data_IF_154309541300
#
_entry.id   IF_154309541300
#
_cell.length_a   1.000
_cell.length_b   1.000
_cell.length_c   1.000
_cell.angle_alpha   90.00
_cell.angle_beta   90.00
_cell.angle_gamma   90.00
#
_symmetry.space_group_name_H-M   'P 1'
#
loop_
_entity.id
_entity.type
_entity.pdbx_description
1 polymer ?
#
# COMPACT_ATOMS: atom_id res chain seq x y z
N UNK A 1 12.69 -8.43 3.78
CA UNK A 1 14.02 -8.39 4.16
C UNK A 1 14.79 -8.74 3.43
N UNK A 2 14.55 -10.32 3.03
CA UNK A 2 15.00 -11.57 2.65
C UNK A 2 15.23 -11.35 1.22
N UNK A 3 15.29 -11.20 0.59
CA UNK A 3 14.87 -10.28 -0.91
C UNK A 3 16.52 -9.71 -0.96
N UNK A 4 16.18 -8.24 -0.45
CA UNK A 4 17.39 -7.39 -0.50
C UNK A 4 18.49 -8.00 -0.14
N UNK A 5 18.34 -9.06 0.84
CA UNK A 5 19.49 -10.25 1.26
C UNK A 5 20.16 -10.50 0.20
N UNK A 6 19.34 -11.46 -0.24
CA UNK A 6 19.42 -12.20 -1.63
C UNK A 6 20.27 -11.46 -2.84
N UNK A 7 19.80 -9.88 -2.90
CA UNK A 7 20.18 -8.85 -4.05
C UNK A 7 21.56 -8.64 -3.61
N UNK A 8 21.94 -8.21 -2.59
CA UNK A 8 22.90 -7.58 -1.93
C UNK A 8 24.28 -9.10 -2.09
N UNK A 9 23.64 -10.40 -1.92
CA UNK A 9 24.69 -11.64 -2.05
C UNK A 9 25.19 -11.79 -3.74
N UNK A 10 23.61 -11.55 -4.59
CA UNK A 10 24.22 -11.30 -6.33
C UNK A 10 25.05 -10.24 -6.69
N UNK A 11 25.52 -8.94 -6.23
CA UNK A 11 25.98 -7.92 -6.75
C UNK A 11 27.14 -7.84 -5.84
N UNK A 12 27.39 -8.76 -5.59
CA UNK A 12 29.09 -9.07 -4.42
C UNK A 12 29.10 -8.05 -3.07
N UNK A 13 27.55 -7.45 -2.86
CA UNK A 13 27.58 -6.79 -1.67
C UNK A 13 27.42 -6.96 -0.18
N UNK A 14 28.23 -6.61 1.02
CA UNK A 14 27.92 -7.01 2.06
C UNK A 14 27.97 -8.45 2.69
N UNK A 15 28.43 -9.26 1.38
CA UNK A 15 28.70 -11.20 1.37
C UNK A 15 28.78 -11.41 2.69
N UNK A 16 30.23 -11.15 3.63
CA UNK A 16 30.09 -11.58 5.04
C UNK A 16 28.94 -11.90 5.98
N UNK A 17 28.84 -10.71 5.69
CA UNK A 17 27.11 -10.25 6.77
C UNK A 17 26.34 -11.46 6.22
N UNK A 18 25.64 -10.99 4.82
CA UNK A 18 24.94 -11.73 4.33
C UNK A 18 25.17 -13.46 4.54
N UNK A 19 26.16 -13.94 4.87
CA UNK A 19 26.11 -15.51 4.44
C UNK A 19 26.21 -15.75 6.04
N UNK A 20 26.04 -14.81 6.89
CA UNK A 20 26.21 -15.09 8.54
C UNK A 20 24.72 -15.32 8.98
N UNK A 21 23.99 -14.20 8.63
CA UNK A 21 23.01 -14.08 9.07
C UNK A 21 21.27 -14.27 8.06
N UNK A 22 21.48 -15.07 6.81
CA UNK A 22 21.11 -15.25 5.64
C UNK A 22 21.20 -16.76 5.04
N UNK A 23 19.93 -17.39 5.04
CA UNK A 23 20.05 -18.69 4.59
C UNK A 23 19.69 -18.82 2.88
N UNK A 24 20.97 -18.63 2.02
CA UNK A 24 20.86 -18.18 0.53
C UNK A 24 20.47 -19.68 0.52
N UNK A 25 20.80 -20.76 0.52
CA UNK A 25 20.24 -22.06 -0.42
C UNK A 25 19.02 -21.98 -0.37
N UNK A 26 18.24 -21.64 0.63
CA UNK A 26 16.50 -21.43 0.79
C UNK A 26 15.79 -20.27 -0.21
N UNK A 27 16.97 -19.62 0.08
CA UNK A 27 16.29 -17.56 -0.78
C UNK A 27 16.73 -18.48 -2.40
N UNK A 28 17.77 -19.13 -3.00
CA UNK A 28 17.74 -19.66 -4.27
C UNK A 28 16.39 -20.45 -4.73
N UNK A 29 16.26 -20.83 -3.80
CA UNK A 29 14.63 -21.99 -4.09
C UNK A 29 13.41 -21.37 -4.04
N UNK A 30 13.47 -19.94 -3.94
CA UNK A 30 12.52 -19.30 -3.67
C UNK A 30 12.51 -17.72 -4.70
N UNK A 31 13.62 -17.68 -5.10
CA UNK A 31 14.02 -16.18 -5.72
C UNK A 31 14.77 -16.49 -7.52
N UNK A 32 14.34 -16.34 -8.61
CA UNK A 32 14.76 -16.48 -9.68
C UNK A 32 15.18 -14.55 -10.29
N UNK A 33 16.17 -14.87 -10.84
CA UNK A 33 16.65 -13.62 -11.72
C UNK A 33 16.55 -13.49 -13.27
N UNK A 34 14.78 -12.91 -13.56
CA UNK A 34 14.35 -12.89 -14.63
C UNK A 34 15.04 -12.22 -15.21
N UNK A 35 15.83 -12.78 -16.55
CA UNK A 35 16.15 -11.84 -17.80
C UNK A 35 15.62 -11.12 -18.31
N UNK A 36 15.39 -9.72 -18.09
CA UNK A 36 14.73 -8.59 -18.45
C UNK A 36 14.84 -8.50 -20.24
N UNK A 37 15.62 -9.05 -21.09
CA UNK A 37 15.51 -8.93 -22.54
C UNK A 37 14.52 -9.99 -23.03
N UNK A 38 13.75 -11.00 -22.21
CA UNK A 38 12.56 -11.78 -22.62
C UNK A 38 11.44 -11.42 -22.06
N UNK A 39 11.10 -10.86 -23.12
CA UNK A 39 9.28 -10.22 -23.16
C UNK A 39 8.80 -10.85 -24.11
N UNK A 40 7.26 -10.98 -24.03
CA UNK A 40 6.59 -11.06 -22.71
C UNK A 40 6.85 -11.79 -21.40
N UNK A 41 7.11 -11.67 -20.25
CA UNK A 41 6.92 -12.00 -18.95
C UNK A 41 5.81 -13.12 -18.28
N UNK A 42 5.81 -14.13 -18.58
CA UNK A 42 4.33 -15.18 -18.05
C UNK A 42 4.48 -15.46 -16.53
N UNK A 43 3.81 -14.93 -16.14
CA UNK A 43 3.18 -15.42 -14.57
C UNK A 43 1.89 -15.64 -14.12
N UNK A 44 1.96 -17.01 -13.63
CA UNK A 44 0.77 -17.62 -13.55
C UNK A 44 0.99 -18.30 -12.08
N UNK A 45 -0.39 -18.29 -11.18
CA UNK A 45 -0.56 -18.92 -10.19
C UNK A 45 0.03 -18.07 -9.13
N UNK A 46 0.72 -18.54 -8.49
CA UNK A 46 1.02 -18.04 -7.10
C UNK A 46 2.50 -16.87 -7.62
N UNK A 47 3.11 -16.87 -8.48
CA UNK A 47 4.37 -16.35 -8.94
C UNK A 47 3.57 -14.59 -8.37
N UNK A 48 5.01 -14.36 -8.87
CA UNK A 48 5.14 -12.88 -8.54
C UNK A 48 6.36 -12.26 -9.20
N UNK A 49 6.47 -11.29 -10.23
CA UNK A 49 7.51 -10.55 -10.69
C UNK A 49 7.39 -9.39 -10.05
N UNK A 50 9.38 -9.18 -9.43
CA UNK A 50 9.52 -7.59 -8.38
C UNK A 50 10.74 -6.79 -9.20
N UNK A 51 9.90 -5.75 -10.02
CA UNK A 51 10.69 -4.64 -10.25
C UNK A 51 11.68 -3.75 -9.16
N UNK A 52 12.65 -3.53 -8.96
CA UNK A 52 13.46 -2.70 -7.89
C UNK A 52 14.25 -1.48 -9.03
N UNK A 53 13.72 -0.04 -8.81
CA UNK A 53 14.52 0.60 -9.72
C UNK A 53 14.86 1.35 -8.34
N UNK A 54 16.57 1.67 -8.08
CA UNK A 54 17.06 2.15 -7.46
C UNK A 54 17.32 3.92 -7.93
N UNK A 55 16.74 4.73 -7.31
CA UNK A 55 17.00 5.81 -7.49
C UNK A 55 17.95 6.71 -7.12
N UNK A 56 19.04 5.95 -6.16
CA UNK A 56 20.16 6.98 -5.51
C UNK A 56 20.91 7.11 -6.17
N UNK A 57 21.06 6.91 -7.26
CA UNK A 57 22.26 7.06 -8.71
C UNK A 57 21.85 8.57 -9.24
N UNK A 58 20.53 8.82 -8.88
CA UNK A 58 20.12 10.50 -9.62
C UNK A 58 20.43 11.47 -8.64
N UNK A 59 21.26 12.57 -9.76
CA UNK A 59 21.57 13.31 -8.79
C UNK A 59 20.97 14.51 -8.52
N UNK A 60 20.10 14.93 -9.47
CA UNK A 60 19.23 15.71 -10.02
C UNK A 60 17.73 15.97 -8.96
N UNK A 61 17.15 17.12 -8.48
CA UNK A 61 15.37 16.91 -8.24
C UNK A 61 14.90 16.23 -8.75
N UNK A 62 13.93 15.04 -8.23
CA UNK A 62 13.18 14.49 -9.05
C UNK A 62 12.20 14.97 -8.22
N UNK A 63 11.31 14.94 -9.03
CA UNK A 63 9.54 15.88 -8.63
C UNK A 63 8.09 14.45 -8.69
N UNK A 64 8.51 13.43 -9.69
CA UNK A 64 7.47 12.27 -9.97
C UNK A 64 8.46 11.67 -10.43
N UNK A 65 8.00 9.93 -10.03
CA UNK A 65 8.42 9.23 -10.90
C UNK A 65 7.35 8.19 -11.11
N UNK A 66 7.30 7.64 -12.68
CA UNK A 66 6.35 6.77 -13.46
C UNK A 66 6.59 5.48 -13.95
N UNK A 67 6.44 4.28 -13.80
CA UNK A 67 6.57 2.95 -14.34
C UNK A 67 5.27 2.85 -15.48
N UNK A 68 5.96 2.67 -16.88
CA UNK A 68 5.23 2.48 -17.98
C UNK A 68 5.46 0.71 -17.94
N UNK A 69 4.28 0.36 -18.01
CA UNK A 69 3.94 -1.15 -17.85
C UNK A 69 2.93 -1.85 -19.10
N UNK A 70 3.29 -2.87 -20.43
CA UNK A 70 2.40 -3.35 -20.86
C UNK A 70 1.81 -4.29 -20.44
N UNK A 71 0.63 -5.18 -19.92
CA UNK A 71 -0.19 -5.90 -19.73
C UNK A 71 -1.00 -6.73 -20.14
N UNK A 72 -1.14 -7.71 -19.72
CA UNK A 72 -2.89 -8.17 -20.10
C UNK A 72 -3.20 -9.46 -19.32
N UNK A 73 -4.42 -10.30 -19.62
CA UNK A 73 -4.78 -11.24 -18.86
C UNK A 73 -5.68 -10.79 -17.56
N UNK A 74 -5.82 -11.26 -16.06
CA UNK A 74 -5.56 -11.46 -14.88
C UNK A 74 -4.20 -10.92 -14.83
N UNK A 75 -4.35 -9.67 -13.74
CA UNK A 75 -3.27 -9.49 -13.11
C UNK A 75 -3.58 -8.31 -11.87
N UNK A 76 -2.32 -8.34 -10.89
CA UNK A 76 -2.36 -7.18 -9.74
C UNK A 76 -1.12 -6.61 -9.76
N UNK A 77 -0.88 -5.27 -9.85
CA UNK A 77 0.17 -4.57 -9.96
C UNK A 77 0.42 -3.90 -8.81
N UNK A 78 1.38 -3.94 -7.85
CA UNK A 78 1.41 -3.31 -6.60
C UNK A 78 2.84 -2.17 -6.41
N UNK A 79 2.72 -1.07 -5.83
CA UNK A 79 4.17 -0.83 -5.87
C UNK A 79 3.79 -0.78 -4.71
N UNK A 80 5.49 -0.35 -3.85
CA UNK A 80 6.07 -0.02 -2.72
C UNK A 80 7.31 0.93 -3.16
N UNK A 81 7.59 1.60 -2.22
CA UNK A 81 8.74 3.08 -1.81
C UNK A 81 9.62 2.52 -1.18
N UNK A 82 10.77 2.84 -1.14
CA UNK A 82 11.90 1.84 -0.04
C UNK A 82 12.78 3.02 0.59
N UNK A 83 12.93 3.50 1.32
CA UNK A 83 13.42 4.43 2.23
C UNK A 83 14.80 4.56 3.05
N UNK A 84 15.27 4.45 3.17
CA UNK A 84 16.20 5.05 4.41
C UNK A 84 16.05 5.64 5.55
N UNK A 85 15.81 5.27 6.53
CA UNK A 85 16.18 5.72 7.88
C UNK A 85 17.55 6.53 8.34
N UNK A 86 18.83 6.23 8.35
CA UNK A 86 20.09 6.19 7.59
C UNK A 86 20.39 7.95 7.99
N UNK A 87 20.70 8.74 8.63
CA UNK A 87 20.94 10.12 8.48
C UNK A 87 22.22 10.41 7.12
N UNK A 88 22.67 9.23 6.91
CA UNK A 88 23.81 9.41 5.65
C UNK A 88 23.14 9.50 4.23
N UNK A 89 22.03 8.70 3.96
CA UNK A 89 21.19 8.17 3.01
C UNK A 89 22.36 8.08 2.29
N UNK A 90 22.09 7.33 0.70
CA UNK A 90 22.77 6.16 0.03
C UNK A 90 22.55 4.99 0.19
N UNK A 91 23.68 4.53 0.19
CA UNK A 91 23.66 2.66 -0.02
C UNK A 91 23.97 2.12 1.62
N UNK A 92 23.34 0.49 1.87
CA UNK A 92 23.98 0.23 2.56
C UNK A 92 25.38 0.00 2.78
N UNK A 93 25.98 0.16 3.91
CA UNK A 93 27.64 0.45 3.70
C UNK A 93 27.66 -0.72 4.99
N UNK A 94 27.22 -0.64 5.64
CA UNK A 94 27.07 -1.37 7.44
C UNK A 94 26.23 -2.89 7.29
N UNK A 95 25.79 -3.36 6.29
CA UNK A 95 24.79 -4.41 6.27
C UNK A 95 23.68 -4.33 6.97
N UNK A 96 23.30 -3.09 7.27
CA UNK A 96 22.18 -3.13 8.08
C UNK A 96 21.06 -2.82 7.68
N UNK A 97 20.35 -3.81 7.09
CA UNK A 97 19.35 -4.05 5.48
C UNK A 97 18.18 -3.25 6.11
N UNK A 98 17.78 -3.63 7.30
CA UNK A 98 16.33 -2.98 7.89
C UNK A 98 16.29 -1.35 7.90
N UNK A 99 17.52 -0.95 8.53
CA UNK A 99 17.09 0.54 8.27
C UNK A 99 17.40 1.49 6.57
N UNK A 100 18.21 0.57 6.68
CA UNK A 100 18.86 0.76 4.75
C UNK A 100 17.38 1.00 3.88
N UNK A 101 16.92 0.02 3.98
CA UNK A 101 15.69 -0.52 2.92
C UNK A 101 14.51 -0.84 3.67
N UNK A 102 13.88 0.17 4.33
CA UNK A 102 12.42 -0.27 4.67
C UNK A 102 11.19 0.67 3.92
N UNK A 103 10.47 -0.61 3.01
CA UNK A 103 9.69 -1.28 2.47
C UNK A 103 8.14 -0.48 2.67
N UNK A 104 7.66 0.33 2.05
CA UNK A 104 6.41 0.83 2.99
C UNK A 104 4.94 -0.48 2.59
N UNK A 105 3.98 -0.45 2.94
CA UNK A 105 2.83 -1.06 2.68
C UNK A 105 2.43 -1.26 0.80
N UNK A 106 2.53 -2.08 0.33
CA UNK A 106 1.98 -2.41 -1.12
C UNK A 106 0.60 -1.71 -1.67
N UNK A 107 0.64 -1.07 -2.61
CA UNK A 107 -0.67 -0.19 -2.28
C UNK A 107 -1.14 -0.74 -4.41
N UNK A 108 -2.04 -1.51 -4.26
CA UNK A 108 -2.37 -1.81 -5.67
C UNK A 108 -2.74 -0.48 -6.48
N UNK A 109 -2.23 -0.47 -7.46
CA UNK A 109 -2.13 0.85 -8.35
C UNK A 109 -2.85 0.39 -9.65
N UNK A 110 -2.98 -0.90 -10.10
CA UNK A 110 -3.22 -1.30 -11.06
C UNK A 110 -3.77 -3.06 -11.46
N UNK A 111 -5.05 -3.37 -11.36
CA UNK A 111 -5.77 -4.78 -11.22
C UNK A 111 -6.48 -4.71 -12.47
N UNK A 112 -6.86 -6.13 -13.16
CA UNK A 112 -7.52 -6.04 -14.41
C UNK A 112 -9.02 -6.54 -13.68
N UNK A 113 -10.43 -5.90 -14.55
CA UNK A 113 -11.64 -5.96 -13.96
C UNK A 113 -12.04 -7.62 -13.64
N UNK A 114 -11.50 -8.73 -13.53
CA UNK A 114 -11.49 -9.65 -13.23
C UNK A 114 -10.88 -11.27 -14.10
N UNK A 115 -11.01 -12.12 -14.00
CA UNK A 115 -10.15 -13.34 -14.24
C UNK A 115 -9.97 -13.55 -15.96
N UNK A 116 -9.39 -12.72 -16.45
CA UNK A 116 -9.65 -12.33 -17.91
C UNK A 116 -8.04 -13.39 -18.39
N UNK A 117 -8.36 -14.12 -19.72
CA UNK A 117 -7.53 -15.26 -19.75
C UNK A 117 -7.05 -15.10 -21.42
N UNK A 118 -7.51 -14.56 -22.30
CA UNK A 118 -8.06 -14.15 -23.93
C UNK A 118 -7.08 -13.12 -24.18
N UNK A 119 -6.46 -12.24 -23.08
CA UNK A 119 -5.61 -11.09 -23.97
C UNK A 119 -6.25 -9.93 -24.27
N UNK A 120 -7.68 -9.88 -24.40
CA UNK A 120 -8.17 -9.13 -25.17
C UNK A 120 -8.67 -7.97 -24.34
N UNK A 121 -7.88 -7.20 -22.60
CA UNK A 121 -7.77 -6.18 -22.20
C UNK A 121 -5.80 -5.87 -22.27
N UNK A 122 -5.24 -6.32 -23.42
CA UNK A 122 -3.95 -5.85 -23.44
C UNK A 122 -4.07 -4.07 -23.61
N UNK A 123 -3.03 -3.82 -22.64
CA UNK A 123 -2.52 -2.60 -22.50
C UNK A 123 -1.57 -1.54 -21.97
N UNK A 124 -0.99 -0.35 -21.72
CA UNK A 124 -0.13 0.05 -21.31
C UNK A 124 -0.56 0.94 -20.24
N UNK A 125 0.18 1.15 -18.72
CA UNK A 125 -0.57 1.40 -17.77
C UNK A 125 0.46 2.51 -17.30
N UNK A 126 0.43 3.73 -16.83
CA UNK A 126 1.50 4.30 -16.28
C UNK A 126 0.97 4.21 -15.00
N UNK A 127 2.16 3.73 -14.33
CA UNK A 127 2.04 3.65 -12.29
C UNK A 127 2.61 4.78 -11.86
N UNK A 128 2.37 5.65 -10.98
CA UNK A 128 2.83 6.92 -10.92
C UNK A 128 3.16 6.64 -8.79
N UNK A 129 4.21 6.96 -8.66
CA UNK A 129 4.87 6.65 -6.88
C UNK A 129 4.13 7.74 -6.62
N UNK A 130 4.03 7.64 -4.85
CA UNK A 130 4.10 8.70 -3.86
C UNK A 130 3.16 8.31 -3.04
N UNK A 131 3.34 8.76 -2.31
CA UNK A 131 2.51 9.09 -0.59
C UNK A 131 0.83 9.30 -0.96
N UNK A 132 0.14 8.86 0.25
CA UNK A 132 -0.93 9.79 0.56
C UNK A 132 -1.12 10.81 0.98
N UNK A 133 -1.75 11.49 1.04
CA UNK A 133 -1.43 13.30 1.32
C UNK A 133 -2.57 13.68 1.92
N UNK A 134 -3.90 12.84 1.07
CA UNK A 134 -5.05 13.10 1.69
C UNK A 134 -6.17 11.78 1.14
N UNK A 135 -7.48 11.58 1.94
CA UNK A 135 -8.56 10.51 1.44
C UNK A 135 -9.93 11.54 1.82
N UNK A 136 -10.63 11.37 0.86
CA UNK A 136 -12.09 12.10 0.75
C UNK A 136 -12.89 10.99 0.64
N UNK A 137 -13.91 10.89 1.41
CA UNK A 137 -14.73 9.63 1.36
C UNK A 137 -16.56 11.14 1.04
N UNK A 138 -17.04 10.66 0.18
CA UNK A 138 -18.74 10.85 0.67
C UNK A 138 -20.00 10.00 -0.16
N UNK A 139 -20.77 9.81 0.78
CA UNK A 139 -22.07 9.27 0.38
C UNK A 139 -23.14 9.34 -0.01
N UNK A 140 -23.76 8.72 0.26
CA UNK A 140 -25.74 8.86 0.20
C UNK A 140 -26.36 7.71 0.35
N UNK A 141 -27.41 8.04 0.93
CA UNK A 141 -28.19 6.64 1.46
C UNK A 141 -29.68 7.03 0.86
N UNK A 142 -29.95 6.01 0.06
CA UNK A 142 -32.04 5.93 -0.54
C UNK A 142 -32.53 5.03 0.41
N UNK A 143 -33.39 5.28 1.18
CA UNK A 143 -34.54 4.46 1.75
C UNK A 143 -35.85 5.17 0.94
N UNK A 144 -36.15 3.50 0.45
CA UNK A 144 -38.01 3.80 -0.23
C UNK A 144 -38.87 2.89 0.31
N UNK A 145 -39.96 3.62 0.72
CA UNK A 145 -41.41 2.34 1.08
C UNK A 145 -42.28 2.83 0.39
N UNK A 146 -43.34 2.22 -0.40
CA UNK A 146 -44.52 2.16 -1.10
C UNK A 146 -44.89 0.75 -1.36
N UNK A 147 -46.60 0.89 -0.55
CA UNK A 147 -47.33 -0.06 -0.75
C UNK A 147 -46.50 -1.69 -0.24
N UNK A 148 -45.27 -2.08 0.32
CA UNK A 148 -44.66 -3.14 1.12
C UNK A 148 -43.99 -3.65 -0.40
N UNK A 149 -43.58 -2.70 -1.14
CA UNK A 149 -42.39 -2.58 -1.87
C UNK A 149 -41.32 -1.65 -0.88
N UNK A 150 -39.95 -2.05 -0.83
CA UNK A 150 -39.22 -1.25 -0.18
C UNK A 150 -37.93 -1.98 -1.25
N UNK A 151 -37.11 -0.67 -0.98
CA UNK A 151 -35.65 -0.15 -1.94
C UNK A 151 -34.51 0.67 -0.67
N UNK A 152 -33.77 -0.27 -0.41
CA UNK A 152 -32.87 0.59 0.10
C UNK A 152 -31.23 0.37 -0.08
N UNK A 153 -30.45 1.40 -0.05
CA UNK A 153 -29.51 1.39 -0.90
C UNK A 153 -28.12 2.47 -0.26
N UNK A 154 -27.00 2.06 -0.55
CA UNK A 154 -26.06 3.34 -0.03
C UNK A 154 -24.96 3.00 -1.24
N UNK A 155 -24.40 4.32 -1.59
CA UNK A 155 -23.56 4.86 -2.16
C UNK A 155 -22.74 5.65 -1.71
N UNK A 156 -20.83 5.28 -2.10
CA UNK A 156 -20.10 5.92 -1.09
C UNK A 156 -18.85 5.97 -2.87
N UNK A 157 -18.17 7.22 -2.38
CA UNK A 157 -17.11 7.77 -3.82
C UNK A 157 -16.17 8.13 -2.52
N UNK A 158 -15.20 7.10 -2.96
CA UNK A 158 -13.93 7.34 -2.28
C UNK A 158 -12.37 8.10 -3.06
N UNK A 159 -11.89 9.35 -2.98
CA UNK A 159 -10.95 9.60 -3.99
C UNK A 159 -9.56 10.30 -2.80
N UNK A 160 -8.81 9.30 -2.99
CA UNK A 160 -7.48 9.45 -2.36
C UNK A 160 -6.74 9.66 -3.10
N UNK A 161 -5.95 10.91 -3.00
CA UNK A 161 -5.18 11.53 -2.67
C UNK A 161 -3.50 11.48 -2.61
N UNK A 162 -2.59 11.37 -3.79
CA UNK A 162 -0.80 11.14 -3.71
C UNK A 162 -0.06 12.22 -4.15
N UNK A 163 0.98 12.22 -3.76
CA UNK A 163 2.12 13.49 -3.84
C UNK A 163 3.50 12.64 -3.91
N UNK A 164 4.61 12.55 -4.63
CA UNK A 164 5.55 12.41 -4.91
C UNK A 164 6.20 13.05 -3.61
N UNK A 165 7.50 12.43 -2.97
CA UNK A 165 8.47 13.09 -2.48
C UNK A 165 9.11 13.87 -3.14
N UNK A 166 9.19 14.91 -3.47
CA UNK A 166 10.32 15.72 -3.89
C UNK A 166 11.32 15.93 -3.40
N UNK A 167 12.61 15.94 -4.03
CA UNK A 167 14.03 16.33 -3.49
C UNK A 167 14.75 15.55 -4.52
N UNK A 168 16.06 15.51 -3.91
CA UNK A 168 17.27 14.44 -4.34
C UNK A 168 17.19 13.32 -3.49
N UNK A 169 16.86 12.70 -4.55
CA UNK A 169 16.80 10.84 -4.13
C UNK A 169 18.18 10.40 -3.58
N UNK A 170 17.92 9.90 -2.39
CA UNK A 170 19.33 8.94 -1.81
C UNK A 170 19.67 10.02 -0.27
N UNK A 171 19.09 11.30 -0.29
CA UNK A 171 19.10 11.39 0.93
C UNK A 171 18.67 10.92 1.97
N UNK A 172 18.92 10.48 3.19
CA UNK A 172 19.25 10.36 4.29
C UNK A 172 17.60 10.84 5.46
N UNK A 173 17.83 10.30 6.58
CA UNK A 173 16.23 10.76 7.51
C UNK A 173 17.16 12.00 8.59
N UNK A 174 17.48 13.02 7.89
CA UNK A 174 17.89 14.41 9.12
C UNK A 174 17.42 14.45 10.05
N UNK A 175 18.27 14.78 11.32
CA UNK A 175 18.07 14.84 12.77
C UNK A 175 16.84 16.20 13.02
N UNK A 176 17.45 17.08 12.17
CA UNK A 176 16.79 18.28 12.62
C UNK A 176 15.62 18.40 11.62
N UNK A 177 14.77 19.08 11.80
CA UNK A 177 13.79 19.71 10.95
C UNK A 177 14.11 21.16 10.92
N UNK A 178 13.82 21.31 9.33
CA UNK A 178 14.55 22.63 8.58
C UNK A 178 13.82 23.65 8.74
N UNK A 179 13.84 24.66 9.71
CA UNK A 179 12.56 25.63 9.96
C UNK A 179 12.53 26.43 8.70
N UNK A 180 11.32 26.90 8.29
CA UNK A 180 11.00 27.88 7.08
C UNK A 180 10.94 26.65 5.91
N UNK A 181 11.11 25.58 6.04
CA UNK A 181 10.91 24.65 4.94
C UNK A 181 9.95 24.86 3.70
N UNK A 182 10.24 25.51 2.58
CA UNK A 182 9.33 25.67 1.25
C UNK A 182 8.17 24.28 1.46
N UNK A 183 6.79 24.58 0.76
CA UNK A 183 5.89 23.39 0.61
C UNK A 183 6.88 22.75 -0.25
N UNK A 184 6.28 21.05 -0.48
CA UNK A 184 6.66 20.40 -1.28
C UNK A 184 6.01 20.61 -2.72
N UNK A 185 6.64 20.29 -3.66
CA UNK A 185 6.66 20.63 -4.94
C UNK A 185 6.04 19.32 -5.97
N UNK A 186 6.31 18.36 -5.31
CA UNK A 186 6.36 17.08 -5.87
C UNK A 186 5.07 16.92 -6.32
N UNK A 187 5.17 15.79 -7.52
CA UNK A 187 3.36 15.66 -8.46
C UNK A 187 2.48 15.00 -7.74
N UNK A 188 1.00 15.37 -8.21
CA UNK A 188 0.52 15.16 -7.32
C UNK A 188 -0.59 14.01 -8.37
N UNK A 189 -1.56 13.13 -7.80
CA UNK A 189 -2.52 12.22 -8.31
C UNK A 189 -3.35 11.95 -7.53
N UNK A 190 -3.87 11.36 -8.11
CA UNK A 190 -5.41 10.73 -7.11
C UNK A 190 -6.56 9.79 -7.96
N UNK A 191 -6.10 8.52 -6.84
CA UNK A 191 -7.50 7.24 -7.64
C UNK A 191 -8.84 7.49 -7.05
N UNK A 192 -9.21 7.30 -7.76
CA UNK A 192 -11.09 7.44 -7.49
C UNK A 192 -11.67 5.90 -7.68
N UNK A 193 -12.56 5.34 -6.79
CA UNK A 193 -13.60 4.61 -6.65
C UNK A 193 -14.62 4.66 -5.54
N UNK A 194 -15.31 3.61 -6.28
CA UNK A 194 -16.61 3.55 -5.42
C UNK A 194 -17.20 2.47 -4.98
N UNK A 195 -17.69 2.22 -3.83
CA UNK A 195 -18.58 1.41 -3.51
C UNK A 195 -20.21 1.89 -3.39
N UNK A 196 -21.20 0.36 -3.63
CA UNK A 196 -22.77 0.91 -2.94
C UNK A 196 -22.93 -0.49 -3.21
N UNK A 197 -24.25 -0.53 -1.99
CA UNK A 197 -25.04 -1.87 -2.24
C UNK A 197 -26.50 -1.41 -2.65
N UNK A 198 -27.42 -2.21 -2.99
CA UNK A 198 -29.08 -2.09 -3.13
C UNK A 198 -29.28 -2.84 -2.98
N UNK A 199 -30.54 -2.96 -2.17
CA UNK A 199 -31.77 -4.18 -2.00
C UNK A 199 -32.88 -3.42 -2.75
N UNK A 200 -34.08 -4.50 -3.04
CA UNK A 200 -35.16 -4.28 -3.12
C UNK A 200 -35.80 -5.53 -3.03
N UNK A 201 -37.19 -5.33 -2.14
CA UNK A 201 -38.04 -5.86 -1.24
C UNK A 201 -39.56 -6.12 -1.79
N UNK A 202 -40.46 -7.11 -2.45
CA UNK A 202 -41.83 -6.95 -2.36
C UNK A 202 -42.55 -8.12 -1.63
N UNK A 203 -43.19 -7.76 -1.01
CA UNK A 203 -44.14 -8.75 0.31
C UNK A 203 -45.81 -8.40 -0.42
N UNK A 204 -45.88 -9.81 -0.99
CA UNK A 204 -47.45 -9.80 -1.42
C UNK A 204 -48.16 -11.06 -0.52
N UNK A 205 -48.36 -10.98 0.85
CA UNK A 205 -48.93 -11.29 2.03
C UNK A 205 -48.67 -12.81 2.16
N UNK A 206 -48.49 -13.73 0.79
CA UNK A 206 -48.54 -15.03 0.79
C UNK A 206 -47.17 -15.36 -0.20
N UNK A 207 -46.80 -14.59 -0.82
CA UNK A 207 -45.32 -14.72 -1.79
C UNK A 207 -45.02 -13.21 -1.72
N UNK A 208 -43.04 -13.66 -1.62
CA UNK A 208 -41.97 -12.29 -1.63
C UNK A 208 -41.54 -12.89 -2.29
N UNK A 209 -40.33 -11.29 -3.07
CA UNK A 209 -39.35 -11.60 -3.36
C UNK A 209 -38.34 -10.67 -3.29
N UNK A 210 -37.07 -10.82 -3.25
CA UNK A 210 -35.86 -9.91 -2.71
C UNK A 210 -34.95 -10.09 -3.66
N UNK A 211 -34.30 -8.86 -4.13
CA UNK A 211 -33.01 -8.89 -4.62
C UNK A 211 -32.06 -7.74 -3.89
N UNK A 212 -30.59 -8.47 -4.13
CA UNK A 212 -29.45 -7.94 -3.68
C UNK A 212 -28.60 -7.29 -4.71
N UNK A 213 -27.57 -6.09 -4.85
CA UNK A 213 -26.69 -5.94 -5.69
C UNK A 213 -25.26 -4.85 -4.64
N UNK A 214 -24.64 -5.64 -5.13
CA UNK A 214 -23.58 -4.68 -3.88
C UNK A 214 -21.91 -4.81 -5.41
N UNK A 215 -21.49 -3.76 -5.03
CA UNK A 215 -19.70 -3.64 -5.77
C UNK A 215 -19.31 -2.52 -4.35
N UNK A 216 -17.79 -3.36 -4.67
CA UNK A 216 -16.50 -3.04 -3.85
C UNK A 216 -15.75 -1.94 -5.20
N UNK A 217 -15.48 -1.04 -5.29
CA UNK A 217 -13.87 -1.02 -6.01
C UNK A 217 -12.77 -1.33 -5.83
N UNK A 218 -12.44 -1.61 -6.62
CA UNK A 218 -10.70 -2.46 -6.42
C UNK A 218 -9.59 -1.49 -5.59
N UNK A 219 -9.99 -0.30 -6.10
CA UNK A 219 -9.16 0.82 -5.15
C UNK A 219 -10.26 1.90 -4.45
N UNK A 220 -11.20 1.06 -3.78
CA UNK A 220 -11.68 1.67 -2.69
C UNK A 220 -11.18 1.51 -1.57
N UNK A 221 -11.08 2.44 -0.91
CA UNK A 221 -10.07 2.46 0.70
C UNK A 221 -11.03 3.66 1.60
N UNK A 222 -11.39 2.52 2.47
CA UNK A 222 -12.22 3.28 3.59
C UNK A 222 -10.96 4.33 4.76
N UNK A 223 -9.84 4.16 4.73
CA UNK A 223 -8.88 4.43 5.25
C UNK A 223 -8.03 5.58 4.38
N UNK A 224 -6.44 6.23 5.33
CA UNK A 224 -6.09 7.02 4.72
C UNK A 224 -4.36 6.39 5.71
N UNK A 225 -3.35 6.19 4.97
CA UNK A 225 -2.27 5.73 5.12
C UNK A 225 -1.28 6.88 5.09
N UNK A 226 -1.01 7.62 5.88
CA UNK A 226 -0.17 8.35 6.48
C UNK A 226 1.42 8.49 6.76
N UNK A 227 2.80 8.29 6.29
CA UNK A 227 3.52 8.28 6.46
C UNK A 227 4.32 8.97 7.44
N UNK A 228 5.07 8.43 8.00
CA UNK A 228 5.48 9.08 9.45
C UNK A 228 6.79 8.18 9.69
N UNK A 229 8.16 8.87 10.03
CA UNK A 229 9.58 8.84 10.31
C UNK A 229 9.87 8.83 12.11
N UNK A 230 9.26 9.72 12.30
CA UNK A 230 9.35 10.35 13.61
C UNK A 230 9.03 9.09 14.97
N UNK A 231 7.87 8.29 14.89
CA UNK A 231 7.00 7.43 15.53
C UNK A 231 7.82 5.82 16.06
N UNK A 232 8.79 5.44 15.10
CA UNK A 232 9.40 4.26 15.69
C UNK A 232 10.70 4.54 15.92
N UNK A 233 11.45 5.44 16.16
CA UNK A 233 13.39 5.41 16.53
C UNK A 233 13.67 6.47 16.73
N UNK A 234 12.99 6.97 17.74
CA UNK A 234 13.79 8.13 18.86
C UNK A 234 13.79 8.73 19.95
N UNK A 235 12.78 8.05 20.83
CA UNK A 235 12.62 7.77 22.09
C UNK A 235 11.98 8.86 22.93
N UNK A 236 11.07 9.64 21.77
CA UNK A 236 9.91 10.59 22.12
C UNK A 236 9.27 9.89 23.46
N UNK A 237 9.53 10.17 24.76
CA UNK A 237 8.51 9.82 25.76
C UNK A 237 7.27 10.35 25.88
N UNK A 238 7.33 11.17 24.90
CA UNK A 238 5.74 11.52 24.57
C UNK A 238 4.94 10.97 23.50
N UNK A 239 5.25 10.51 22.63
CA UNK A 239 5.48 9.98 21.11
C UNK A 239 4.48 7.93 21.60
N UNK A 240 4.98 7.43 22.93
CA UNK A 240 5.12 6.16 22.99
C UNK A 240 3.94 5.46 23.04
N UNK A 241 2.87 5.63 22.79
CA UNK A 241 1.65 5.17 22.44
C UNK A 241 0.93 5.18 20.97
N UNK A 242 1.84 5.27 19.84
CA UNK A 242 1.42 4.87 18.62
C UNK A 242 2.41 4.61 18.22
N UNK A 243 1.84 2.85 17.54
CA UNK A 243 2.40 2.29 16.55
C UNK A 243 2.27 2.10 15.52
N UNK A 244 3.18 2.68 14.48
CA UNK A 244 2.88 2.67 13.15
C UNK A 244 3.83 1.49 12.24
N UNK A 245 3.19 1.07 11.43
CA UNK A 245 3.69 -0.46 10.44
C UNK A 245 4.16 0.15 9.45
N UNK A 246 5.45 -0.61 9.00
CA UNK A 246 6.29 0.18 8.25
C UNK A 246 5.95 1.47 8.23
N UNK A 247 6.82 2.56 8.81
CA UNK A 247 6.88 3.72 9.04
C UNK A 247 5.39 4.59 8.88
N UNK A 248 4.21 3.86 8.39
CA UNK A 248 3.11 4.28 8.17
C UNK A 248 1.93 3.62 9.44
N UNK A 249 1.43 4.72 9.36
CA UNK A 249 -0.04 5.07 10.20
C UNK A 249 -1.47 5.35 9.69
N UNK A 250 -2.21 4.12 9.49
CA UNK A 250 -3.60 3.71 8.90
C UNK A 250 -4.68 4.60 9.56
N UNK A 251 -5.22 5.61 9.03
CA UNK A 251 -6.10 6.20 9.81
C UNK A 251 -7.98 5.83 9.20
N UNK A 252 -8.70 5.01 10.01
CA UNK A 252 -9.92 4.21 9.23
C UNK A 252 -10.69 6.15 9.00
N UNK A 253 -11.37 6.09 8.30
CA UNK A 253 -12.34 7.21 7.39
C UNK A 253 -13.68 6.18 8.13
N UNK A 254 -13.98 5.11 7.64
CA UNK A 254 -15.52 4.45 8.37
C UNK A 254 -14.74 3.20 9.17
N UNK A 255 -15.09 3.51 10.67
CA UNK A 255 -14.94 2.58 11.41
C UNK A 255 -16.31 1.81 11.46
N UNK A 256 -16.16 0.43 11.73
CA UNK A 256 -17.47 -0.82 12.05
C UNK A 256 -17.24 -0.20 13.71
N UNK A 257 -18.70 -0.64 13.72
CA UNK A 257 -18.61 -0.68 15.39
C UNK A 257 -19.56 -1.96 15.26
N UNK A 258 -19.50 -2.91 15.04
CA UNK A 258 -19.95 -4.23 14.96
C UNK A 258 -20.24 -5.19 16.15
N UNK A 259 -19.51 -4.77 17.77
CA UNK A 259 -19.98 -5.11 18.89
C UNK A 259 -20.81 -4.29 19.23
N UNK A 260 -21.58 -3.15 19.02
CA UNK A 260 -22.19 -2.21 19.79
C UNK A 260 -21.65 -1.72 20.62
N UNK A 261 -20.54 -1.37 20.96
CA UNK A 261 -19.38 -0.40 21.88
C UNK A 261 -19.27 0.64 21.52
N UNK A 262 -18.92 1.52 22.26
CA UNK A 262 -18.75 3.03 22.29
C UNK A 262 -17.56 3.05 21.46
N UNK A 263 -16.38 2.37 21.12
CA UNK A 263 -14.84 2.51 21.36
C UNK A 263 -14.60 1.55 20.16
N UNK A 264 -14.11 2.63 18.90
CA UNK A 264 -13.59 2.62 18.11
C UNK A 264 -12.49 1.11 17.85
N UNK A 265 -13.21 0.29 16.88
CA UNK A 265 -11.96 -1.02 16.59
C UNK A 265 -11.07 -1.12 16.65
N UNK A 266 -10.43 0.59 16.26
CA UNK A 266 -9.08 0.86 15.18
C UNK A 266 -8.58 1.64 16.60
N UNK A 267 -8.00 0.82 17.91
CA UNK A 267 -7.00 1.75 18.88
C UNK A 267 -5.60 2.05 18.00
N UNK A 268 -5.29 3.33 17.88
CA UNK A 268 -3.89 4.11 17.78
C UNK A 268 -2.55 3.85 18.85
N UNK A 269 -3.68 3.76 20.37
CA UNK A 269 -2.58 3.77 21.21
C UNK A 269 -2.54 1.78 21.79
N UNK A 270 -1.03 1.90 21.93
CA UNK A 270 -0.49 0.67 22.32
C UNK A 270 -1.03 0.18 23.47
N UNK A 271 -2.51 -0.75 23.61
CA UNK A 271 -2.76 -1.55 24.76
C UNK A 271 -2.41 -2.78 24.37
N UNK A 272 -1.37 -3.25 25.58
CA UNK A 272 -1.18 -4.49 25.42
C UNK A 272 -2.13 -5.60 25.80
N UNK A 273 -2.39 -5.74 25.30
CA UNK A 273 -2.96 -7.21 24.79
C UNK A 273 -2.05 -8.45 25.25
N UNK A 274 -2.23 -8.23 26.49
CA UNK A 274 -1.56 -9.67 27.47
C UNK A 274 -1.45 -10.82 26.65
N UNK A 275 -0.67 -11.64 25.61
CA UNK A 275 -0.38 -12.63 25.79
C UNK A 275 -0.04 -13.61 26.84
N UNK A 276 -0.82 -13.85 27.92
CA UNK A 276 -0.58 -14.48 29.19
C UNK A 276 -0.30 -15.57 28.82
N UNK A 277 0.94 -16.34 27.98
CA UNK A 277 1.52 -17.80 28.01
C UNK A 277 1.77 -18.16 29.66
N UNK A 278 0.82 -18.61 30.02
CA UNK A 278 0.97 -19.73 31.49
C UNK A 278 0.82 -20.85 30.06
N UNK A 279 1.83 -21.78 30.83
CA UNK A 279 2.14 -23.40 30.33
C UNK A 279 2.93 -23.68 29.78
#
# INVERSE_FOLDING_TARGET
GDYLQYLNYISGSNIKKVQKDYNLQAAQNYFELVDSSKYPIHVNGDDSVVYFFDLASITEVVKSVEAEVTVANDYRIQTSEIFTQEIAGTHDTTGNIVDWYKALYWKTLAQADGNIKDGSNLRTINLKFGFQVASVIYGFDVDFNYHGFKVSGEYVANSSHYMFPDGRPGTGDPLYIVPGQAPREGDRWTLRDTAYYVTAKKDWNKLGFGAEMFKMGKFYRPYMDYYTTTVQNRGMWDAGNVAPRNNTLRIPLIEDNDDDDQSPDTDWSRRTIGLLIWG
#
